data_IF_621984187753
#
_entry.id   IF_621984187753
#
_cell.length_a   1.000
_cell.length_b   1.000
_cell.length_c   1.000
_cell.angle_alpha   90.00
_cell.angle_beta   90.00
_cell.angle_gamma   90.00
#
_symmetry.space_group_name_H-M   'P 1'
#
loop_
_entity.id
_entity.type
_entity.pdbx_description
1 polymer ?
#
# COMPACT_ATOMS: atom_id res chain seq x y z
N UNK A 1 32.88 -6.78 -20.96
CA UNK A 1 32.04 -5.67 -21.44
C UNK A 1 30.99 -5.39 -21.54
N UNK A 2 29.57 -5.02 -21.42
CA UNK A 2 28.31 -5.11 -21.30
C UNK A 2 27.65 -6.78 -21.09
N UNK A 3 26.19 -6.63 -20.44
CA UNK A 3 25.05 -5.52 -20.86
C UNK A 3 24.67 -5.10 -19.30
N UNK A 4 24.55 -3.88 -19.19
CA UNK A 4 23.65 -3.10 -17.70
C UNK A 4 22.14 -3.20 -18.24
N UNK A 5 21.90 -4.39 -17.31
CA UNK A 5 20.06 -4.34 -17.45
C UNK A 5 20.03 -3.38 -16.72
N UNK A 6 18.75 -2.82 -17.09
CA UNK A 6 17.78 -1.61 -16.50
C UNK A 6 17.39 -1.96 -14.94
N UNK A 7 17.57 -3.70 -14.74
CA UNK A 7 16.88 -4.23 -13.53
C UNK A 7 17.90 -3.96 -12.18
N UNK A 8 19.55 -3.68 -13.01
CA UNK A 8 20.61 -3.25 -12.05
C UNK A 8 20.94 -2.65 -10.71
N UNK A 9 19.52 -1.42 -11.28
CA UNK A 9 19.31 -0.64 -10.22
C UNK A 9 18.22 -1.41 -9.06
N UNK A 10 17.39 -2.41 -9.08
CA UNK A 10 16.80 -2.95 -8.18
C UNK A 10 17.31 -3.94 -7.93
N UNK A 11 18.40 -4.44 -7.70
CA UNK A 11 19.66 -5.83 -7.14
C UNK A 11 18.36 -6.84 -7.79
N UNK A 12 17.59 -6.64 -8.45
CA UNK A 12 17.09 -8.02 -9.12
C UNK A 12 18.00 -9.10 -9.96
N UNK A 13 18.09 -10.05 -9.83
CA UNK A 13 19.09 -11.50 -10.75
C UNK A 13 17.92 -11.55 -12.17
N UNK A 14 18.50 -11.36 -13.18
CA UNK A 14 17.29 -11.62 -14.50
C UNK A 14 17.47 -13.75 -13.90
N UNK A 15 15.97 -13.05 -13.98
CA UNK A 15 15.09 -14.76 -14.22
C UNK A 15 14.89 -15.33 -15.58
N UNK A 16 15.37 -16.63 -15.90
CA UNK A 16 15.07 -17.37 -17.40
C UNK A 16 13.85 -17.90 -17.09
N UNK A 17 13.40 -17.60 -18.30
CA UNK A 17 11.70 -17.84 -18.21
C UNK A 17 11.41 -18.46 -19.49
N UNK A 18 10.70 -19.95 -18.86
CA UNK A 18 10.59 -21.15 -20.11
C UNK A 18 9.35 -21.06 -20.79
N UNK A 19 8.40 -19.58 -21.12
CA UNK A 19 8.03 -19.23 -21.96
C UNK A 19 7.72 -17.44 -21.87
N UNK A 20 8.65 -17.04 -22.60
CA UNK A 20 8.87 -15.41 -22.66
C UNK A 20 7.38 -14.79 -22.99
N UNK A 21 6.45 -15.30 -23.73
CA UNK A 21 5.16 -14.48 -24.03
C UNK A 21 4.64 -14.13 -22.96
N UNK A 22 4.48 -14.92 -22.14
CA UNK A 22 3.62 -14.94 -20.67
C UNK A 22 4.21 -13.42 -20.17
N UNK A 23 5.56 -13.34 -19.99
CA UNK A 23 6.34 -12.08 -19.76
C UNK A 23 6.14 -10.46 -20.07
N UNK A 24 5.85 -10.70 -21.74
CA UNK A 24 5.10 -9.43 -22.18
C UNK A 24 3.81 -9.60 -22.24
N UNK A 25 2.83 -10.10 -22.01
CA UNK A 25 1.57 -10.31 -21.34
C UNK A 25 1.17 -9.25 -19.90
N UNK A 26 2.48 -9.72 -18.87
CA UNK A 26 2.35 -9.43 -18.12
C UNK A 26 3.19 -8.18 -17.82
N UNK A 27 4.40 -8.00 -18.65
CA UNK A 27 4.45 -6.24 -18.92
C UNK A 27 3.43 -5.36 -19.80
N UNK A 28 2.36 -5.64 -20.75
CA UNK A 28 1.27 -5.30 -21.21
C UNK A 28 0.36 -4.74 -19.59
N UNK A 29 0.00 -5.78 -18.99
CA UNK A 29 -0.70 -5.66 -17.85
C UNK A 29 -0.28 -4.55 -16.80
N UNK A 30 0.94 -4.20 -16.75
CA UNK A 30 1.72 -3.74 -15.84
C UNK A 30 1.88 -1.98 -16.05
N UNK A 31 1.71 -1.92 -17.54
CA UNK A 31 1.82 -0.69 -18.06
C UNK A 31 0.73 0.35 -18.42
N UNK A 32 -0.67 -1.12 -18.31
CA UNK A 32 -1.46 -0.72 -18.30
C UNK A 32 -2.71 0.09 -17.07
N UNK A 33 -1.88 -1.22 -15.98
CA UNK A 33 -2.09 -0.90 -14.69
C UNK A 33 -1.74 0.68 -14.22
N UNK A 34 -0.44 0.52 -14.36
CA UNK A 34 0.62 2.22 -14.39
C UNK A 34 -0.26 3.11 -14.33
N UNK A 35 -0.73 3.24 -15.97
CA UNK A 35 -1.38 4.09 -16.70
C UNK A 35 -2.84 4.51 -15.83
N UNK A 36 -3.39 3.52 -15.94
CA UNK A 36 -5.07 3.50 -14.83
C UNK A 36 -4.61 4.39 -13.74
N UNK A 37 -3.78 3.87 -13.40
CA UNK A 37 -3.27 3.96 -11.68
C UNK A 37 -2.46 5.64 -11.38
N UNK A 38 -2.36 6.34 -12.82
CA UNK A 38 -1.82 7.73 -12.65
C UNK A 38 -2.39 8.21 -13.24
N UNK A 39 -3.99 7.97 -14.12
CA UNK A 39 -5.04 8.42 -14.45
C UNK A 39 -6.11 9.50 -13.65
N UNK A 40 -6.39 8.35 -12.61
CA UNK A 40 -7.09 8.19 -11.33
C UNK A 40 -6.59 9.00 -10.30
N UNK A 41 -5.28 8.74 -10.28
CA UNK A 41 -4.39 9.84 -8.99
C UNK A 41 -4.52 11.45 -9.44
N UNK A 42 -4.05 11.37 -11.15
CA UNK A 42 -4.24 13.02 -11.34
C UNK A 42 -5.20 13.50 -11.64
N UNK A 43 -6.38 12.40 -11.82
CA UNK A 43 -7.43 12.54 -11.89
C UNK A 43 -8.09 13.52 -10.40
N UNK A 44 -8.01 12.90 -9.96
CA UNK A 44 -8.27 13.40 -8.09
C UNK A 44 -7.54 14.52 -7.92
N UNK A 45 -6.44 14.80 -8.14
CA UNK A 45 -5.85 16.31 -7.94
C UNK A 45 -6.63 17.14 -9.02
N UNK A 46 -6.25 17.16 -9.64
CA UNK A 46 -6.94 18.13 -10.95
C UNK A 46 -8.48 18.46 -10.18
N UNK A 47 -9.36 17.10 -9.99
CA UNK A 47 -10.80 17.44 -9.23
C UNK A 47 -10.81 18.34 -8.00
N UNK A 48 -9.93 17.65 -7.10
CA UNK A 48 -9.63 18.60 -6.02
C UNK A 48 -9.20 20.40 -6.13
N UNK A 49 -8.33 20.48 -6.88
CA UNK A 49 -7.65 21.57 -7.29
C UNK A 49 -9.47 22.96 -7.90
N UNK A 50 -9.65 21.99 -8.82
CA UNK A 50 -10.68 22.65 -9.59
C UNK A 50 -12.20 22.76 -8.41
N UNK A 51 -12.11 21.93 -8.01
CA UNK A 51 -13.51 22.30 -6.45
C UNK A 51 -12.80 23.58 -5.79
N UNK A 52 -11.38 23.28 -5.26
CA UNK A 52 -10.65 24.19 -4.03
C UNK A 52 -11.09 25.38 -5.18
N UNK A 53 -10.71 25.83 -6.39
CA UNK A 53 -11.03 27.40 -6.94
C UNK A 53 -11.81 27.59 -7.08
N UNK A 54 -13.21 26.71 -7.26
CA UNK A 54 -14.41 27.13 -7.44
C UNK A 54 -14.77 27.44 -5.92
N UNK A 55 -14.21 26.89 -5.07
CA UNK A 55 -15.00 27.63 -3.88
C UNK A 55 -14.25 28.93 -3.48
N UNK A 56 -13.20 28.93 -3.68
CA UNK A 56 -12.49 30.46 -3.13
C UNK A 56 -13.10 31.55 -4.07
N UNK A 57 -13.61 31.18 -5.53
CA UNK A 57 -14.28 32.13 -6.31
C UNK A 57 -15.80 32.92 -5.70
N UNK A 58 -16.21 31.10 -5.13
CA UNK A 58 -17.11 31.83 -4.38
C UNK A 58 -17.55 32.22 -3.63
N UNK A 59 -16.91 32.30 -2.91
CA UNK A 59 -16.49 32.90 -1.34
C UNK A 59 -15.74 34.00 -1.74
N UNK A 60 -15.78 34.81 -2.68
CA UNK A 60 -14.78 36.04 -2.71
C UNK A 60 -13.32 36.26 -2.33
N UNK A 61 -12.68 35.25 -2.39
CA UNK A 61 -11.37 35.16 -1.84
C UNK A 61 -11.07 35.17 -0.37
N UNK A 62 -12.15 35.18 0.57
CA UNK A 62 -12.35 34.58 2.10
C UNK A 62 -13.04 33.00 2.54
N UNK A 63 -12.06 31.82 1.67
CA UNK A 63 -12.35 30.77 1.94
C UNK A 63 -12.07 30.52 3.41
N UNK A 64 -12.35 29.68 4.46
CA UNK A 64 -11.94 28.98 5.68
C UNK A 64 -11.58 27.75 5.19
N UNK A 65 -10.41 27.50 5.74
CA UNK A 65 -9.85 26.73 5.47
C UNK A 65 -8.87 26.32 6.64
N UNK A 66 -9.18 24.86 7.17
CA UNK A 66 -8.76 24.33 8.44
C UNK A 66 -7.43 23.65 8.05
N UNK A 67 -6.16 24.57 8.06
CA UNK A 67 -4.74 24.04 8.08
C UNK A 67 -4.74 22.74 9.00
N UNK A 68 -4.83 22.76 10.16
CA UNK A 68 -5.21 21.52 11.30
C UNK A 68 -5.57 20.25 10.39
N UNK A 69 -6.21 20.21 9.18
CA UNK A 69 -6.64 18.97 8.27
C UNK A 69 -5.52 18.76 7.12
N UNK A 70 -4.71 19.71 6.71
CA UNK A 70 -3.54 19.82 5.72
C UNK A 70 -2.30 18.94 6.14
N UNK A 71 -1.88 19.61 7.44
CA UNK A 71 -1.08 18.67 8.07
C UNK A 71 -0.95 16.60 8.15
N UNK A 72 -1.69 16.37 8.59
CA UNK A 72 -1.79 15.23 9.13
C UNK A 72 -2.32 14.20 7.43
N UNK A 73 -2.78 14.95 6.66
CA UNK A 73 -3.23 14.51 4.98
C UNK A 73 -1.55 14.20 4.35
N UNK A 74 -0.61 15.47 5.08
CA UNK A 74 1.00 15.38 4.00
C UNK A 74 1.70 14.09 4.58
N UNK A 75 1.00 13.91 5.95
CA UNK A 75 2.23 13.27 7.33
C UNK A 75 1.48 11.28 6.49
N UNK A 76 0.34 11.69 5.87
CA UNK A 76 -0.40 10.18 5.94
C UNK A 76 0.29 9.71 4.51
N UNK A 77 0.50 10.70 3.82
CA UNK A 77 0.98 10.26 2.05
C UNK A 77 2.46 10.22 2.39
N UNK A 78 2.99 10.89 3.21
CA UNK A 78 4.34 10.10 3.39
C UNK A 78 4.60 9.28 3.76
N UNK A 79 4.27 8.95 4.60
CA UNK A 79 4.09 7.53 5.84
C UNK A 79 3.66 6.24 4.55
N UNK A 80 2.80 6.65 3.51
CA UNK A 80 2.29 5.68 2.45
C UNK A 80 3.51 5.40 1.59
N UNK A 81 4.47 6.41 1.08
CA UNK A 81 5.53 6.55 0.05
C UNK A 81 6.61 5.45 0.50
N UNK A 82 6.66 5.86 2.14
CA UNK A 82 7.60 5.15 3.03
C UNK A 82 7.26 3.39 2.87
N UNK A 83 5.85 2.98 3.37
CA UNK A 83 5.79 1.85 3.19
C UNK A 83 5.30 1.33 2.24
N UNK A 84 5.24 1.85 0.98
CA UNK A 84 5.07 1.08 -0.07
C UNK A 84 6.51 0.86 -0.99
N UNK A 85 7.80 1.91 -0.28
CA UNK A 85 9.43 1.40 -0.21
C UNK A 85 9.98 0.33 -0.10
N UNK A 86 9.01 0.28 1.63
CA UNK A 86 9.38 -1.47 2.12
C UNK A 86 8.93 -2.46 1.08
N UNK A 87 7.78 -2.29 0.93
CA UNK A 87 6.65 -3.29 0.31
C UNK A 87 7.24 -3.82 -0.92
N UNK A 88 8.41 -2.96 -1.67
CA UNK A 88 8.72 -3.41 -3.02
C UNK A 88 10.25 -4.40 -2.43
N UNK A 89 10.75 -3.76 -1.53
CA UNK A 89 11.85 -4.66 -0.96
C UNK A 89 11.45 -6.04 -0.82
N UNK A 90 10.53 -5.59 0.02
CA UNK A 90 10.07 -7.04 0.83
C UNK A 90 9.55 -8.01 -0.43
N UNK A 91 9.05 -7.84 -1.25
CA UNK A 91 8.72 -8.13 -2.48
C UNK A 91 9.81 -8.85 -3.51
N UNK A 92 10.81 -8.15 -3.37
CA UNK A 92 12.64 -8.35 -3.89
C UNK A 92 12.84 -10.16 -3.33
N UNK A 93 12.39 -10.57 -1.93
CA UNK A 93 13.20 -11.20 -1.45
C UNK A 93 12.05 -11.98 -0.92
N UNK A 94 10.68 -12.17 -0.81
CA UNK A 94 9.37 -13.21 -0.40
C UNK A 94 8.98 -13.51 -1.34
N UNK A 95 8.22 -12.85 -2.25
CA UNK A 95 7.95 -13.18 -3.34
C UNK A 95 6.22 -12.59 -3.28
N UNK A 96 6.06 -11.99 -3.93
CA UNK A 96 4.65 -11.34 -4.55
C UNK A 96 3.33 -12.00 -3.41
N UNK A 97 3.20 -13.54 -3.26
CA UNK A 97 2.11 -14.25 -3.21
C UNK A 97 2.28 -14.75 -1.43
N UNK A 98 3.61 -13.91 -0.87
CA UNK A 98 3.71 -14.15 0.32
C UNK A 98 3.84 -12.46 1.20
N UNK A 99 4.59 -11.67 0.09
CA UNK A 99 4.48 -10.64 0.70
C UNK A 99 3.14 -9.41 1.19
N UNK A 100 2.08 -9.98 -0.03
CA UNK A 100 0.87 -9.30 0.11
C UNK A 100 -0.75 -9.57 1.09
N UNK A 101 -0.29 -10.75 1.87
CA UNK A 101 -1.09 -11.09 2.79
C UNK A 101 -0.48 -10.39 4.45
N UNK A 102 0.78 -10.65 4.19
CA UNK A 102 1.36 -9.42 5.19
C UNK A 102 1.29 -8.84 5.31
N UNK A 103 1.86 -7.13 4.35
CA UNK A 103 1.07 -5.97 4.66
C UNK A 103 -0.45 -5.58 4.68
N UNK A 104 -0.86 -6.34 4.17
CA UNK A 104 -2.58 -6.41 4.77
C UNK A 104 -3.10 -6.77 5.94
N UNK A 105 -2.18 -7.23 7.01
CA UNK A 105 -2.72 -7.47 8.28
C UNK A 105 -2.21 -6.12 8.72
N UNK A 106 -0.59 -5.34 8.76
CA UNK A 106 -0.23 -3.97 9.48
C UNK A 106 -1.88 -3.08 9.70
N UNK A 107 -2.36 -2.16 8.58
CA UNK A 107 -3.33 -1.66 8.64
C UNK A 107 -4.22 -1.35 9.38
N UNK A 108 -4.65 -3.24 8.91
CA UNK A 108 -6.23 -3.57 9.81
C UNK A 108 -6.27 -3.62 10.95
N UNK A 109 -5.06 -3.98 11.54
CA UNK A 109 -4.71 -4.20 12.75
C UNK A 109 -4.52 -2.54 13.77
N UNK A 110 -3.93 -1.84 13.28
CA UNK A 110 -3.67 -0.61 13.75
C UNK A 110 -4.82 -0.05 13.30
N UNK A 111 -5.68 0.19 12.84
CA UNK A 111 -7.22 0.87 12.49
C UNK A 111 -8.33 0.43 13.47
N UNK A 112 -7.59 -1.10 13.87
CA UNK A 112 -8.59 -1.84 14.97
C UNK A 112 -8.39 -1.31 16.56
N UNK A 113 -7.10 -1.15 16.65
CA UNK A 113 -5.96 -1.16 17.56
C UNK A 113 -6.87 0.60 17.90
N UNK A 114 -6.50 1.53 17.24
CA UNK A 114 -7.05 3.07 17.20
C UNK A 114 -8.55 3.04 17.37
N UNK A 115 -9.76 2.06 17.30
CA UNK A 115 -11.18 2.07 16.91
C UNK A 115 -11.30 1.85 18.80
N UNK A 116 -10.46 0.50 18.77
CA UNK A 116 -10.79 0.38 20.66
C UNK A 116 -10.07 0.82 21.31
N UNK A 117 -9.12 1.70 21.47
CA UNK A 117 -8.01 2.64 22.62
C UNK A 117 -8.55 3.83 22.48
N UNK A 118 -8.60 4.31 21.61
CA UNK A 118 -9.17 5.89 20.96
C UNK A 118 -10.65 5.93 20.95
N UNK A 119 -11.29 5.60 20.28
CA UNK A 119 -12.62 5.98 20.13
C UNK A 119 -13.10 4.93 21.17
N UNK A 120 -13.15 4.41 21.80
CA UNK A 120 -13.65 3.48 22.52
C UNK A 120 -15.29 2.85 22.54
N UNK A 121 -15.26 2.88 20.81
CA UNK A 121 -16.37 2.93 20.71
C UNK A 121 -17.38 1.52 20.59
N UNK A 122 -16.69 0.59 20.78
CA UNK A 122 -16.56 -0.73 21.24
C UNK A 122 -15.98 -1.55 22.65
N UNK A 123 -15.74 -0.62 23.44
CA UNK A 123 -15.33 -1.27 24.90
C UNK A 123 -15.97 -2.35 25.52
N UNK A 124 -16.54 -2.96 25.25
CA UNK A 124 -16.57 -4.50 26.14
C UNK A 124 -15.78 -5.24 25.94
N UNK A 125 -15.68 -6.39 27.14
CA UNK A 125 -14.64 -7.00 27.27
C UNK A 125 -14.99 -7.99 25.66
N UNK A 126 -15.62 -8.37 25.83
CA UNK A 126 -16.21 -9.38 24.36
C UNK A 126 -15.19 -9.05 22.80
N UNK A 127 -14.99 -7.52 22.95
CA UNK A 127 -14.30 -6.86 21.79
C UNK A 127 -13.15 -7.36 21.94
N UNK A 128 -12.14 -6.60 23.23
CA UNK A 128 -10.83 -6.97 23.75
C UNK A 128 -10.36 -8.34 23.21
N UNK A 129 -11.65 -9.45 23.51
CA UNK A 129 -11.30 -10.94 23.57
C UNK A 129 -10.97 -10.96 21.93
N UNK A 130 -11.98 -10.73 21.02
CA UNK A 130 -12.39 -10.96 19.46
C UNK A 130 -10.91 -10.28 18.91
N UNK A 131 -10.72 -8.92 19.38
CA UNK A 131 -9.58 -8.33 18.86
C UNK A 131 -8.07 -9.40 18.83
N UNK A 132 -8.00 -9.19 20.26
CA UNK A 132 -6.41 -10.57 20.75
C UNK A 132 -6.57 -11.48 20.20
N UNK A 133 -7.81 -12.55 19.73
CA UNK A 133 -7.75 -13.75 19.24
C UNK A 133 -7.99 -13.63 17.72
N UNK A 134 -9.06 -12.47 16.80
CA UNK A 134 -8.34 -12.55 15.52
C UNK A 134 -6.90 -11.57 15.47
N UNK A 135 -6.08 -10.77 16.24
CA UNK A 135 -4.53 -10.78 15.85
C UNK A 135 -3.71 -12.18 15.79
N UNK A 136 -3.93 -12.98 17.15
CA UNK A 136 -3.23 -14.10 17.22
C UNK A 136 -3.46 -14.78 15.76
N UNK A 137 -4.68 -14.93 15.13
CA UNK A 137 -5.00 -15.84 14.23
C UNK A 137 -3.85 -15.30 12.93
N UNK A 138 -4.09 -14.17 12.54
CA UNK A 138 -3.51 -13.29 11.65
C UNK A 138 -2.17 -13.39 12.12
N UNK A 139 -1.64 -13.23 12.92
CA UNK A 139 0.14 -13.77 13.33
C UNK A 139 0.36 -15.00 12.88
N UNK A 140 -0.64 -16.46 13.45
CA UNK A 140 -0.59 -17.56 12.90
C UNK A 140 -0.39 -17.85 11.75
N UNK A 141 -1.57 -17.58 10.85
CA UNK A 141 -1.83 -17.23 9.44
C UNK A 141 -0.25 -17.07 8.83
N UNK A 142 0.27 -15.25 8.96
CA UNK A 142 1.24 -14.91 8.89
C UNK A 142 2.98 -15.75 8.38
N UNK A 143 2.65 -16.49 9.45
CA UNK A 143 3.93 -17.90 9.96
C UNK A 143 3.77 -19.32 8.73
N UNK A 144 2.01 -19.46 9.11
CA UNK A 144 2.09 -20.69 8.03
C UNK A 144 2.70 -19.99 6.57
N UNK A 145 2.06 -18.84 6.36
CA UNK A 145 2.44 -17.93 4.84
C UNK A 145 3.42 -18.29 4.17
N UNK A 146 4.66 -17.93 5.38
CA UNK A 146 5.63 -18.13 5.23
C UNK A 146 6.30 -19.19 5.37
N UNK A 147 6.32 -20.23 6.04
CA UNK A 147 6.14 -21.79 5.96
C UNK A 147 6.17 -22.23 4.92
N UNK A 148 5.41 -21.90 4.02
CA UNK A 148 4.38 -22.95 2.87
C UNK A 148 5.88 -22.46 1.75
N UNK A 149 6.48 -21.66 1.82
CA UNK A 149 7.72 -20.86 0.75
C UNK A 149 8.55 -22.56 0.55
N UNK A 150 8.52 -23.05 -0.82
CA UNK A 150 8.89 -24.24 -0.65
C UNK A 150 10.80 -23.47 -0.96
N UNK A 151 11.11 -23.95 0.25
CA UNK A 151 13.16 -24.09 0.03
C UNK A 151 13.68 -24.82 -1.34
N UNK A 152 13.35 -23.52 -2.22
CA UNK A 152 14.62 -23.88 -3.01
C UNK A 152 15.83 -23.87 -2.68
N UNK A 153 16.66 -25.36 -2.68
CA UNK A 153 18.00 -25.63 -2.80
C UNK A 153 18.39 -25.11 -4.13
#
# INVERSE_FOLDING_TARGET
MGKWSFFGWFCLKPEDVEVPAFNYVGVAIACLSGAVFLAIRVGIVLALSTYYDVYILLKRNRPYVYVESILPAFISRIMWGIAQAGFILANSTLSQAISFPLISIEPTTVVALWSILYFKDVAALKNYLIFVFGTVLRIIAAVFNVLSKPTSN
#
